data_IF_641087326205
#
_entry.id   IF_641087326205
#
_cell.length_a   1.000
_cell.length_b   1.000
_cell.length_c   1.000
_cell.angle_alpha   90.00
_cell.angle_beta   90.00
_cell.angle_gamma   90.00
#
_symmetry.space_group_name_H-M   'P 1'
#
loop_
_entity.id
_entity.type
_entity.pdbx_description
1 polymer ?
#
# COMPACT_ATOMS: atom_id res chain seq x y z
N UNK A 1 -26.66 23.53 -4.87
CA UNK A 1 -26.25 22.12 -4.20
C UNK A 1 -26.34 21.29 -5.48
N UNK A 2 -25.72 21.00 -5.79
CA UNK A 2 -25.49 19.96 -7.31
C UNK A 2 -26.56 18.63 -6.24
N UNK A 3 -26.93 17.97 -7.83
CA UNK A 3 -27.60 16.34 -7.16
C UNK A 3 -27.25 15.24 -6.17
N UNK A 4 -25.77 15.46 -6.49
CA UNK A 4 -25.03 14.67 -5.83
C UNK A 4 -25.31 15.03 -4.49
N UNK A 5 -24.25 16.05 -3.85
CA UNK A 5 -24.27 17.16 -2.38
C UNK A 5 -26.22 16.68 -2.21
N UNK A 6 -26.86 16.71 -2.33
CA UNK A 6 -28.56 17.00 -2.11
C UNK A 6 -28.71 15.66 -1.72
N UNK A 7 -28.22 14.34 -2.47
CA UNK A 7 -28.19 12.88 -2.69
C UNK A 7 -27.58 12.32 -1.04
N UNK A 8 -26.56 13.05 -1.12
CA UNK A 8 -25.14 12.25 -0.06
C UNK A 8 -25.89 12.80 1.47
N UNK A 9 -26.68 14.50 0.97
CA UNK A 9 -27.08 15.01 2.66
C UNK A 9 -28.27 14.80 3.07
N UNK A 10 -29.71 13.41 2.54
CA UNK A 10 -30.38 13.48 2.32
C UNK A 10 -30.01 11.63 2.87
N UNK A 11 -29.34 11.10 2.49
CA UNK A 11 -29.13 10.03 2.70
C UNK A 11 -28.08 9.56 3.41
N UNK A 12 -26.86 10.37 3.61
CA UNK A 12 -25.35 9.33 4.18
C UNK A 12 -24.99 11.33 4.51
N UNK A 13 -25.87 11.71 6.17
CA UNK A 13 -25.42 12.39 6.82
C UNK A 13 -24.05 12.80 7.11
N UNK A 14 -23.64 13.93 6.72
CA UNK A 14 -22.29 14.84 7.00
C UNK A 14 -20.80 14.58 6.16
N UNK A 15 -21.47 13.53 4.97
CA UNK A 15 -20.11 13.32 3.96
C UNK A 15 -20.12 14.52 3.18
N UNK A 16 -18.99 14.95 3.18
CA UNK A 16 -18.53 15.80 1.72
C UNK A 16 -18.01 15.32 1.20
N UNK A 17 -17.97 15.28 -0.38
CA UNK A 17 -16.98 15.08 -1.28
C UNK A 17 -15.61 15.94 -1.33
N UNK A 18 -14.84 15.27 -0.94
CA UNK A 18 -13.64 16.34 -1.25
C UNK A 18 -12.42 15.42 -2.32
N UNK A 19 -11.58 15.93 -3.02
CA UNK A 19 -10.94 15.12 -3.57
C UNK A 19 -10.14 14.28 -2.67
N UNK A 20 -9.78 12.75 -3.11
CA UNK A 20 -8.98 11.65 -2.49
C UNK A 20 -8.14 12.12 -2.08
N UNK A 21 -7.86 11.76 -0.60
CA UNK A 21 -6.43 12.06 0.50
C UNK A 21 -5.49 11.86 -0.76
N UNK A 22 -4.96 11.20 -1.65
CA UNK A 22 -4.25 10.66 -2.87
C UNK A 22 -3.87 11.62 -3.78
N UNK A 23 -4.53 12.91 -4.25
CA UNK A 23 -4.12 13.75 -4.83
C UNK A 23 -4.23 15.24 -3.94
N UNK A 24 -4.21 15.14 -2.67
CA UNK A 24 -3.76 16.37 -2.00
C UNK A 24 -2.74 16.33 -1.15
N UNK A 25 -2.06 15.22 -1.27
CA UNK A 25 -0.35 15.02 -0.52
C UNK A 25 0.64 15.93 -1.22
N UNK A 26 0.93 16.61 -0.69
CA UNK A 26 2.49 17.84 -1.10
C UNK A 26 3.36 16.67 -1.90
N UNK A 27 3.89 15.38 -1.13
CA UNK A 27 4.98 15.20 -1.77
C UNK A 27 4.06 13.56 -1.91
N UNK A 28 4.00 13.55 -3.02
CA UNK A 28 3.67 11.93 -3.65
C UNK A 28 4.15 11.77 -5.19
N UNK A 29 4.60 10.74 -5.37
CA UNK A 29 5.21 10.40 -6.54
C UNK A 29 4.57 8.89 -7.14
N UNK A 30 3.92 9.31 -8.68
CA UNK A 30 2.74 8.19 -8.61
C UNK A 30 3.65 7.34 -10.06
N UNK A 31 3.99 5.95 -9.82
CA UNK A 31 4.35 4.92 -10.74
C UNK A 31 3.38 3.79 -11.19
N UNK A 32 3.07 3.86 -12.86
CA UNK A 32 1.77 2.18 -13.04
C UNK A 32 3.82 1.36 -12.92
N UNK A 33 3.30 0.30 -12.13
CA UNK A 33 3.98 -0.57 -11.54
C UNK A 33 3.59 -2.11 -12.10
N UNK A 34 2.21 -1.85 -13.29
CA UNK A 34 1.38 -2.91 -13.90
C UNK A 34 1.81 -2.54 -15.46
N UNK A 35 1.61 -3.26 -16.27
CA UNK A 35 1.24 -3.11 -17.59
C UNK A 35 -0.39 -3.31 -17.58
N UNK A 36 -0.98 -2.10 -18.19
CA UNK A 36 -2.60 -1.73 -17.94
C UNK A 36 -3.18 -2.16 -18.20
N UNK A 37 -2.86 -2.75 -19.86
CA UNK A 37 -3.54 -3.83 -20.64
C UNK A 37 -3.84 -5.16 -20.58
N UNK A 38 -2.54 -5.40 -19.22
CA UNK A 38 -2.80 -7.12 -19.08
C UNK A 38 -3.48 -7.38 -17.56
N UNK A 39 -3.95 -8.50 -17.80
CA UNK A 39 -4.02 -9.21 -16.42
C UNK A 39 -3.24 -8.90 -15.30
N UNK A 40 -3.52 -8.88 -14.41
CA UNK A 40 -2.79 -9.01 -13.02
C UNK A 40 -2.01 -10.36 -12.69
N UNK A 41 -2.58 -11.42 -12.96
CA UNK A 41 -2.74 -12.69 -13.01
C UNK A 41 -1.56 -13.26 -14.12
N UNK A 42 -1.52 -12.15 -15.25
CA UNK A 42 -0.04 -13.22 -16.40
C UNK A 42 1.21 -12.69 -15.80
N UNK A 43 1.69 -13.99 -16.10
CA UNK A 43 3.39 -13.76 -15.36
C UNK A 43 3.92 -12.60 -15.94
N UNK A 44 4.24 -12.21 -17.21
CA UNK A 44 5.07 -11.18 -17.62
C UNK A 44 4.40 -9.78 -16.78
N UNK A 45 3.12 -9.26 -16.33
CA UNK A 45 2.82 -8.81 -15.62
C UNK A 45 3.14 -8.63 -14.52
N UNK A 46 2.79 -9.87 -13.74
CA UNK A 46 3.68 -9.91 -12.36
C UNK A 46 5.40 -9.74 -12.15
N UNK A 47 5.64 -10.15 -13.29
CA UNK A 47 7.50 -9.52 -13.64
C UNK A 47 7.74 -8.61 -13.72
N UNK A 48 7.14 -7.61 -14.12
CA UNK A 48 7.03 -6.09 -14.53
C UNK A 48 6.69 -5.48 -13.18
N UNK A 49 6.03 -6.15 -12.33
CA UNK A 49 5.28 -5.26 -11.36
C UNK A 49 6.29 -5.24 -9.88
N UNK A 50 7.04 -7.23 -10.10
CA UNK A 50 8.30 -7.77 -9.57
C UNK A 50 9.65 -6.26 -9.96
N UNK A 51 9.85 -6.09 -11.32
CA UNK A 51 11.35 -5.48 -11.04
C UNK A 51 10.45 -3.78 -10.78
N UNK A 52 10.30 -3.10 -11.54
CA UNK A 52 9.42 -2.17 -11.29
C UNK A 52 8.78 -1.45 -9.79
N UNK A 53 8.48 -2.25 -8.70
CA UNK A 53 8.25 -2.49 -7.55
C UNK A 53 9.76 -2.19 -6.43
N UNK A 54 10.68 -3.07 -7.36
CA UNK A 54 12.17 -3.33 -6.29
C UNK A 54 13.31 -2.10 -6.82
N UNK A 55 12.94 -1.66 -8.39
CA UNK A 55 13.78 -0.48 -8.89
C UNK A 55 13.43 0.52 -8.18
N UNK A 56 11.63 0.70 -8.04
CA UNK A 56 11.24 2.37 -7.02
C UNK A 56 12.14 2.06 -5.61
N UNK A 57 12.07 0.97 -5.02
CA UNK A 57 11.90 0.70 -3.43
C UNK A 57 13.92 0.78 -3.60
N UNK A 58 14.08 0.24 -4.12
CA UNK A 58 15.75 0.56 -4.10
C UNK A 58 16.60 1.79 -4.71
N UNK A 59 15.93 2.72 -5.59
CA UNK A 59 16.43 4.00 -5.61
C UNK A 59 15.92 4.99 -4.78
N UNK A 60 14.77 4.85 -4.10
CA UNK A 60 14.44 5.83 -3.01
C UNK A 60 14.88 5.69 -1.67
N UNK A 61 15.34 4.03 -1.32
CA UNK A 61 15.91 4.13 0.16
C UNK A 61 17.33 3.24 -0.29
N UNK A 62 17.95 3.77 0.49
CA UNK A 62 19.29 3.49 0.90
C UNK A 62 19.56 1.87 1.97
N UNK A 63 20.52 1.46 2.11
CA UNK A 63 20.46 0.57 3.12
C UNK A 63 20.57 0.53 4.76
N UNK A 64 21.03 1.49 4.49
CA UNK A 64 20.95 2.51 5.76
C UNK A 64 20.00 3.33 6.49
N UNK A 65 18.70 3.27 5.65
CA UNK A 65 17.61 4.02 5.79
C UNK A 65 16.99 3.11 6.88
N UNK A 66 16.15 4.26 7.82
CA UNK A 66 15.58 3.53 9.13
C UNK A 66 13.98 3.50 8.73
N UNK A 67 13.44 2.22 8.75
CA UNK A 67 12.35 2.25 8.39
C UNK A 67 11.11 1.52 9.14
N UNK A 68 10.07 1.92 9.46
CA UNK A 68 9.01 1.56 10.00
C UNK A 68 7.84 0.21 9.15
N UNK A 69 7.81 -0.95 9.55
CA UNK A 69 6.23 -1.75 8.75
C UNK A 69 5.33 -1.74 9.84
N UNK A 70 4.12 -0.97 9.36
CA UNK A 70 2.62 -1.58 10.29
C UNK A 70 2.30 -1.94 9.68
N UNK A 71 1.66 -3.37 9.81
CA UNK A 71 0.41 -3.83 9.62
C UNK A 71 -0.74 -4.02 10.28
N UNK A 72 -1.85 -4.29 10.08
CA UNK A 72 -3.27 -4.06 10.52
C UNK A 72 -3.15 -5.57 10.66
N UNK A 73 -3.15 -5.79 12.31
CA UNK A 73 -3.62 -7.50 12.47
C UNK A 73 -4.80 -8.02 12.94
N UNK A 74 -6.12 -6.67 13.02
CA UNK A 74 -7.66 -6.90 13.00
C UNK A 74 -8.72 -7.73 12.14
N UNK A 75 -7.77 -7.69 11.04
CA UNK A 75 -8.56 -8.31 10.32
C UNK A 75 -8.15 -10.01 9.91
N UNK A 76 -7.70 -10.52 10.83
CA UNK A 76 -7.10 -11.91 10.85
C UNK A 76 -7.67 -12.61 12.42
N UNK A 77 -9.02 -13.68 11.83
CA UNK A 77 -9.36 -14.20 13.24
C UNK A 77 -8.32 -15.26 14.17
N UNK A 78 -7.09 -15.14 13.76
CA UNK A 78 -6.24 -15.89 14.42
C UNK A 78 -5.21 -15.03 14.35
N UNK A 79 -4.44 -15.03 15.86
CA UNK A 79 -3.46 -14.27 16.24
C UNK A 79 -2.11 -14.65 15.14
N UNK A 80 -1.70 -13.78 14.02
CA UNK A 80 -0.73 -14.37 13.17
C UNK A 80 0.46 -13.01 14.04
N UNK A 81 1.21 -13.23 15.12
CA UNK A 81 2.07 -12.71 15.24
C UNK A 81 3.42 -13.17 14.57
N UNK A 82 3.20 -13.84 14.11
CA UNK A 82 4.60 -13.84 13.00
C UNK A 82 4.61 -13.92 11.64
N UNK A 83 3.72 -12.56 11.22
CA UNK A 83 3.67 -11.66 10.21
C UNK A 83 4.87 -11.59 9.09
N UNK A 84 5.59 -11.19 9.98
CA UNK A 84 7.49 -10.36 9.45
C UNK A 84 8.73 -11.08 9.70
N UNK A 85 7.97 -12.38 10.73
CA UNK A 85 9.44 -13.41 10.85
C UNK A 85 9.71 -14.07 10.22
N UNK A 86 8.96 -14.67 9.20
CA UNK A 86 9.98 -15.58 7.63
C UNK A 86 10.58 -14.61 6.78
N UNK A 87 10.54 -13.27 7.01
CA UNK A 87 11.53 -12.09 6.49
C UNK A 87 12.64 -11.58 6.86
N UNK A 88 12.56 -12.04 8.24
CA UNK A 88 13.90 -11.71 8.88
C UNK A 88 14.98 -12.72 8.90
N UNK A 89 16.03 -12.57 8.30
CA UNK A 89 16.98 -13.23 8.00
C UNK A 89 18.03 -13.25 8.83
N UNK A 90 18.30 -12.35 9.85
CA UNK A 90 19.09 -12.03 11.02
C UNK A 90 18.46 -13.26 12.35
N UNK A 91 19.47 -13.85 12.50
CA UNK A 91 18.67 -14.99 13.32
C UNK A 91 19.27 -14.17 14.77
N UNK A 92 19.82 -13.71 15.02
CA UNK A 92 19.42 -12.86 16.19
C UNK A 92 18.75 -11.97 16.47
N UNK A 93 18.20 -11.30 15.56
CA UNK A 93 16.92 -10.22 15.62
C UNK A 93 15.93 -11.61 15.38
N UNK A 94 15.77 -12.45 14.51
CA UNK A 94 14.36 -12.97 14.69
C UNK A 94 14.16 -14.24 15.57
N UNK A 95 15.42 -14.24 16.86
CA UNK A 95 15.12 -14.58 18.32
C UNK A 95 14.60 -13.75 19.21
N UNK A 96 14.55 -12.59 19.01
CA UNK A 96 14.12 -11.42 19.64
C UNK A 96 12.65 -11.06 19.70
N UNK A 97 12.30 -11.42 18.22
CA UNK A 97 10.75 -11.64 17.85
C UNK A 97 9.57 -12.62 17.76
#
# INVERSE_FOLDING_TARGET
>A
MNAIDKYLNEHIEGIALRPPLFYNWPYGIRFEISMPWADHAEADNLRQIKERSLTIFTQVFSDTDEMMLVADVSLQQKKQTNLFKKYVKHKAVLRKL
#
